data_IF_047793669313
#
_entry.id   IF_047793669313
#
_cell.length_a   1.000
_cell.length_b   1.000
_cell.length_c   1.000
_cell.angle_alpha   90.00
_cell.angle_beta   90.00
_cell.angle_gamma   90.00
#
_symmetry.space_group_name_H-M   'P 1'
#
loop_
_entity.id
_entity.type
_entity.pdbx_description
1 polymer ?
#
# COMPACT_ATOMS: atom_id res chain seq x y z
N UNK A 1 -77.74 40.89 -14.57
CA UNK A 1 -78.79 39.94 -14.85
C UNK A 1 -78.39 38.48 -15.82
N UNK A 2 -78.91 36.96 -15.07
CA UNK A 2 -79.21 36.06 -15.19
C UNK A 2 -78.13 34.77 -15.52
N UNK A 3 -77.48 34.80 -14.83
CA UNK A 3 -77.52 32.89 -14.79
C UNK A 3 -78.00 32.57 -15.71
N UNK A 4 -77.24 30.75 -16.18
CA UNK A 4 -78.31 29.51 -16.83
C UNK A 4 -76.93 28.96 -17.21
N UNK A 5 -77.21 27.68 -15.72
CA UNK A 5 -76.90 26.48 -16.52
C UNK A 5 -75.81 25.47 -16.58
N UNK A 6 -75.17 24.96 -16.01
CA UNK A 6 -74.26 23.51 -15.95
C UNK A 6 -75.52 22.38 -16.84
N UNK A 7 -74.62 21.75 -17.91
CA UNK A 7 -74.98 20.31 -18.45
C UNK A 7 -73.65 19.11 -18.21
N UNK A 8 -73.38 18.29 -17.64
CA UNK A 8 -72.98 17.49 -17.46
C UNK A 8 -73.22 16.17 -18.76
N UNK A 9 -71.62 15.84 -19.22
CA UNK A 9 -71.64 14.77 -19.86
C UNK A 9 -70.18 13.90 -20.07
N UNK A 10 -70.51 12.77 -19.17
CA UNK A 10 -69.45 12.14 -18.86
C UNK A 10 -69.12 11.05 -20.47
N UNK A 11 -67.75 11.11 -20.68
CA UNK A 11 -67.43 10.35 -21.92
C UNK A 11 -66.62 9.94 -21.99
N UNK A 12 -66.13 8.88 -21.45
CA UNK A 12 -64.79 8.21 -21.36
C UNK A 12 -64.25 7.82 -22.83
N UNK A 13 -62.84 8.25 -23.74
CA UNK A 13 -62.06 7.39 -24.32
C UNK A 13 -60.48 7.82 -24.37
N UNK A 14 -59.68 6.62 -24.49
CA UNK A 14 -58.21 6.49 -24.71
C UNK A 14 -57.40 7.59 -24.16
N UNK A 15 -56.42 6.31 -23.38
CA UNK A 15 -54.65 6.78 -22.90
C UNK A 15 -54.45 6.78 -24.29
N UNK A 16 -53.46 7.84 -24.56
CA UNK A 16 -51.73 7.42 -25.32
C UNK A 16 -50.94 8.05 -24.75
N UNK A 17 -50.35 7.75 -23.75
CA UNK A 17 -49.11 8.38 -23.36
C UNK A 17 -48.01 8.05 -24.73
N UNK A 18 -47.74 9.46 -24.78
CA UNK A 18 -46.55 9.21 -25.36
C UNK A 18 -45.42 9.81 -24.57
N UNK A 19 -45.11 8.89 -23.75
CA UNK A 19 -44.03 8.89 -22.75
C UNK A 19 -42.66 8.33 -24.04
N UNK A 20 -42.05 9.43 -24.25
CA UNK A 20 -40.75 9.28 -25.03
C UNK A 20 -39.81 8.64 -24.27
N UNK A 21 -39.67 7.32 -24.14
CA UNK A 21 -38.84 6.47 -23.72
C UNK A 21 -37.32 6.39 -24.36
N UNK A 22 -36.23 6.49 -24.04
CA UNK A 22 -35.38 6.33 -24.76
C UNK A 22 -33.74 7.03 -24.15
N UNK A 23 -33.25 7.09 -23.48
CA UNK A 23 -32.56 5.95 -22.62
C UNK A 23 -31.06 5.82 -23.74
N UNK A 24 -29.97 6.39 -23.93
CA UNK A 24 -28.90 6.35 -23.70
C UNK A 24 -28.15 7.47 -23.49
N UNK A 25 -27.79 7.59 -22.47
CA UNK A 25 -26.09 8.01 -22.28
C UNK A 25 -25.40 7.55 -23.12
N UNK A 26 -24.99 7.56 -24.09
CA UNK A 26 -23.93 7.12 -24.51
C UNK A 26 -22.49 7.11 -23.28
N UNK A 27 -21.62 6.07 -23.60
CA UNK A 27 -20.86 6.27 -22.50
C UNK A 27 -19.89 7.63 -23.05
N UNK A 28 -19.40 8.08 -22.21
CA UNK A 28 -17.90 9.31 -23.12
C UNK A 28 -17.23 8.36 -24.16
N UNK A 29 -17.16 8.32 -25.61
CA UNK A 29 -15.84 7.61 -26.17
C UNK A 29 -14.75 7.75 -25.19
N UNK A 30 -14.30 6.66 -24.56
CA UNK A 30 -12.87 6.55 -23.82
C UNK A 30 -12.12 6.69 -25.18
N UNK A 31 -11.35 8.33 -24.53
CA UNK A 31 -10.29 8.64 -25.12
C UNK A 31 -9.19 7.75 -25.03
N UNK A 32 -8.93 6.76 -26.10
CA UNK A 32 -7.76 6.01 -26.06
C UNK A 32 -6.30 6.67 -26.56
N UNK A 33 -6.60 7.44 -26.93
CA UNK A 33 -4.91 8.88 -27.03
C UNK A 33 -3.80 8.17 -25.97
N UNK A 34 -4.25 7.62 -24.87
CA UNK A 34 -3.39 7.43 -23.52
C UNK A 34 -3.46 6.20 -23.45
N UNK A 35 -3.99 4.75 -24.23
CA UNK A 35 -3.84 2.83 -24.45
C UNK A 35 -4.78 3.25 -23.55
N UNK A 36 -5.12 1.68 -23.06
CA UNK A 36 -5.90 1.35 -22.31
C UNK A 36 -5.48 1.11 -20.83
N UNK A 37 -6.15 1.52 -19.88
CA UNK A 37 -5.39 1.04 -18.14
C UNK A 37 -5.56 -0.25 -18.25
N UNK A 38 -4.94 -0.46 -16.98
CA UNK A 38 -4.67 -1.97 -16.43
C UNK A 38 -4.32 -1.92 -14.89
N UNK A 39 -5.00 -2.80 -14.73
CA UNK A 39 -5.59 -2.92 -13.65
C UNK A 39 -4.19 -4.28 -13.04
N UNK A 40 -3.36 -3.58 -12.14
CA UNK A 40 -1.98 -4.80 -11.97
C UNK A 40 -2.71 -5.13 -10.03
N UNK A 41 -2.62 -6.92 -10.51
CA UNK A 41 -3.15 -7.29 -9.29
C UNK A 41 -2.14 -7.11 -8.05
N UNK A 42 -2.48 -7.26 -6.84
CA UNK A 42 -1.94 -7.18 -5.68
C UNK A 42 -0.89 -5.91 -5.45
N UNK A 43 -1.48 -5.09 -6.26
CA UNK A 43 -0.89 -3.36 -6.31
C UNK A 43 -1.90 -2.29 -5.99
N UNK A 44 -3.04 -2.86 -5.34
CA UNK A 44 -4.14 -1.84 -5.03
C UNK A 44 -3.92 -1.16 -3.59
N UNK A 45 -4.36 -0.28 -3.50
CA UNK A 45 -4.54 0.21 -2.02
C UNK A 45 -4.49 -0.23 -0.79
N UNK A 46 -5.33 -1.24 -0.82
CA UNK A 46 -4.69 -2.42 -0.11
C UNK A 46 -3.44 -2.95 0.51
N UNK A 47 -2.69 -3.04 -1.06
CA UNK A 47 -1.72 -3.71 -0.08
C UNK A 47 -0.49 -2.62 -0.14
N UNK A 48 -0.46 -1.08 -0.04
CA UNK A 48 0.45 -0.18 0.41
C UNK A 48 0.06 -0.44 2.14
N UNK A 49 1.76 -0.24 2.05
CA UNK A 49 1.90 0.05 3.95
C UNK A 49 0.99 0.91 4.25
N UNK A 50 0.79 0.87 5.30
CA UNK A 50 -0.22 1.51 6.15
C UNK A 50 0.31 1.65 7.91
N UNK A 51 -0.49 1.95 8.86
CA UNK A 51 0.14 2.29 10.41
C UNK A 51 0.35 0.90 10.75
N UNK A 52 0.53 -0.23 10.39
CA UNK A 52 0.31 -1.33 11.01
C UNK A 52 1.54 -2.53 10.32
N UNK A 53 1.81 -2.33 9.14
CA UNK A 53 2.06 -3.09 7.77
C UNK A 53 2.95 -2.38 6.99
N UNK A 54 4.39 -2.87 7.35
CA UNK A 54 5.24 -2.78 5.93
C UNK A 54 5.08 -3.37 4.86
N UNK A 55 4.73 -3.31 3.70
CA UNK A 55 4.23 -4.11 2.32
C UNK A 55 4.84 -3.79 1.03
N UNK A 56 5.13 -4.72 0.63
CA UNK A 56 5.95 -4.96 -0.89
C UNK A 56 5.27 -5.19 -1.46
N UNK A 57 5.17 -4.65 -2.89
CA UNK A 57 4.57 -5.93 -3.83
C UNK A 57 5.69 -6.28 -5.07
N UNK A 58 5.62 -7.35 -6.04
CA UNK A 58 6.34 -7.64 -7.21
C UNK A 58 6.05 -8.46 -7.87
N UNK A 59 6.54 -8.83 -9.20
CA UNK A 59 6.28 -9.28 -10.01
C UNK A 59 7.14 -10.25 -10.46
N UNK A 60 6.90 -11.45 -11.37
CA UNK A 60 8.06 -12.58 -11.91
C UNK A 60 7.19 -13.42 -12.45
N UNK A 61 7.86 -12.99 -14.29
CA UNK A 61 6.81 -13.84 -14.93
C UNK A 61 8.60 -15.03 -15.56
N UNK A 62 8.18 -16.09 -16.34
CA UNK A 62 9.03 -17.55 -16.90
C UNK A 62 8.19 -18.49 -17.26
N UNK A 63 8.55 -19.41 -17.41
CA UNK A 63 7.88 -20.63 -18.41
C UNK A 63 7.57 -21.30 -17.22
N UNK A 64 8.65 -21.54 -16.55
CA UNK A 64 8.27 -22.47 -15.20
C UNK A 64 7.49 -21.79 -14.45
N UNK A 65 6.21 -22.06 -13.37
CA UNK A 65 5.59 -21.71 -12.54
C UNK A 65 6.42 -21.50 -10.95
N UNK A 66 7.20 -22.17 -10.54
CA UNK A 66 8.29 -22.31 -9.48
C UNK A 66 9.39 -20.62 -9.68
N UNK A 67 9.95 -20.84 -10.42
CA UNK A 67 10.67 -20.00 -10.83
C UNK A 67 10.02 -18.78 -10.98
N UNK A 68 8.72 -17.93 -11.73
CA UNK A 68 8.20 -16.92 -11.77
C UNK A 68 7.50 -16.87 -10.27
N UNK A 69 7.10 -17.43 -9.84
CA UNK A 69 6.84 -17.20 -8.20
C UNK A 69 7.56 -16.93 -7.28
N UNK A 70 9.38 -17.46 -7.46
CA UNK A 70 10.13 -17.45 -6.84
C UNK A 70 10.75 -15.90 -7.25
N UNK A 71 10.77 -15.11 -8.31
CA UNK A 71 11.26 -14.14 -9.11
C UNK A 71 9.83 -12.95 -8.52
N UNK A 72 8.95 -13.02 -8.01
CA UNK A 72 7.30 -12.71 -7.69
C UNK A 72 8.39 -12.20 -6.37
N UNK A 73 8.67 -13.47 -5.79
CA UNK A 73 8.77 -13.31 -4.35
C UNK A 73 9.89 -12.22 -3.73
N UNK A 74 11.50 -12.50 -4.68
CA UNK A 74 12.32 -11.66 -4.58
C UNK A 74 12.05 -9.95 -5.03
N UNK A 75 11.33 -9.77 -5.61
CA UNK A 75 10.84 -8.47 -6.54
C UNK A 75 10.13 -7.92 -5.12
N UNK A 76 9.19 -8.62 -4.75
CA UNK A 76 8.19 -8.08 -3.38
C UNK A 76 9.19 -7.83 -2.60
N UNK A 77 9.99 -8.71 -1.77
CA UNK A 77 10.67 -8.28 -0.95
C UNK A 77 12.33 -7.28 -1.04
N UNK A 78 12.53 -6.91 -1.90
CA UNK A 78 13.19 -6.00 -2.21
C UNK A 78 12.10 -4.66 -2.00
N UNK A 79 11.18 -4.57 -2.39
CA UNK A 79 10.32 -3.52 -2.54
C UNK A 79 10.11 -3.31 -1.18
N UNK A 80 9.78 -4.43 -0.33
CA UNK A 80 9.80 -4.26 0.95
C UNK A 80 10.87 -3.93 1.77
N UNK A 81 12.14 -4.35 1.57
CA UNK A 81 13.22 -3.90 2.25
C UNK A 81 13.92 -2.57 2.32
N UNK A 82 13.25 -1.84 0.26
CA UNK A 82 13.83 -0.30 0.10
C UNK A 82 12.80 0.32 1.10
N UNK A 83 11.19 0.05 1.28
CA UNK A 83 10.65 0.46 2.04
C UNK A 83 10.83 1.04 3.58
N UNK A 84 11.21 -0.20 4.18
CA UNK A 84 11.67 -0.64 5.11
C UNK A 84 13.00 0.64 5.52
N UNK A 85 13.55 0.47 4.92
CA UNK A 85 15.28 0.68 4.92
C UNK A 85 14.67 2.22 5.03
N UNK A 86 14.08 2.85 3.95
CA UNK A 86 14.19 4.51 3.70
C UNK A 86 13.43 5.19 4.92
N UNK A 87 12.33 4.60 5.68
CA UNK A 87 11.62 4.46 6.32
C UNK A 87 12.51 4.89 7.93
N UNK A 88 13.46 3.83 7.89
CA UNK A 88 14.33 3.66 9.30
C UNK A 88 15.72 4.73 9.27
N UNK A 89 16.23 4.92 7.86
CA UNK A 89 17.12 5.99 7.72
C UNK A 89 16.09 7.48 8.31
N UNK A 90 14.95 7.91 7.75
CA UNK A 90 14.48 8.93 8.19
C UNK A 90 14.20 9.15 9.67
N UNK A 91 13.80 7.96 10.42
CA UNK A 91 13.19 8.02 12.06
C UNK A 91 15.10 8.19 12.77
N UNK A 92 16.32 7.33 12.14
CA UNK A 92 17.54 7.50 12.59
C UNK A 92 17.71 9.10 12.69
N UNK A 93 17.77 9.64 11.18
CA UNK A 93 18.16 11.04 11.15
C UNK A 93 17.34 12.23 12.03
N UNK A 94 16.18 11.69 12.24
CA UNK A 94 14.89 12.77 13.18
C UNK A 94 15.51 12.54 14.23
N UNK A 95 15.79 10.85 14.52
CA UNK A 95 15.54 10.93 16.11
C UNK A 95 17.48 11.38 16.76
N UNK A 96 18.32 11.23 15.96
CA UNK A 96 19.62 11.68 16.31
C UNK A 96 19.73 13.60 16.17
N UNK A 97 18.95 13.77 15.27
CA UNK A 97 19.36 15.43 15.20
C UNK A 97 18.36 16.37 16.48
N UNK A 98 17.26 15.50 16.95
CA UNK A 98 16.33 15.79 18.10
C UNK A 98 16.88 15.57 19.15
N UNK A 99 17.57 14.09 19.59
CA UNK A 99 18.58 14.00 20.66
C UNK A 99 19.67 15.15 21.20
N UNK A 100 20.34 15.99 19.62
CA UNK A 100 21.76 16.62 19.95
C UNK A 100 22.60 15.16 20.40
N UNK A 101 22.57 14.17 19.54
CA UNK A 101 23.72 12.80 20.40
C UNK A 101 24.80 13.77 20.08
N UNK A 102 25.42 13.87 20.90
CA UNK A 102 27.05 14.30 20.72
C UNK A 102 28.06 13.71 20.00
N UNK A 103 28.09 12.46 19.89
CA UNK A 103 28.30 11.23 19.07
C UNK A 103 27.07 10.75 17.79
N UNK A 104 26.45 11.86 17.25
CA UNK A 104 25.22 11.54 16.23
C UNK A 104 25.65 10.50 14.90
N UNK A 105 26.97 10.81 14.13
CA UNK A 105 27.31 10.06 13.22
C UNK A 105 27.87 8.73 13.36
N UNK A 106 28.52 8.66 14.80
CA UNK A 106 28.83 7.21 15.10
C UNK A 106 27.51 6.11 15.57
N UNK A 107 26.25 7.28 16.28
CA UNK A 107 25.37 6.10 16.69
C UNK A 107 24.75 6.00 15.09
N UNK A 108 24.25 6.84 13.93
CA UNK A 108 23.44 6.67 13.06
C UNK A 108 24.49 5.22 12.22
N UNK A 109 25.47 5.40 11.88
CA UNK A 109 26.09 4.27 11.52
C UNK A 109 26.06 2.68 11.91
N UNK A 110 26.29 2.32 13.36
CA UNK A 110 25.57 1.55 14.06
C UNK A 110 24.68 1.35 14.13
N UNK A 111 23.65 1.92 13.90
CA UNK A 111 22.62 2.10 14.21
C UNK A 111 21.49 1.12 12.88
N UNK A 112 22.55 2.15 11.30
CA UNK A 112 22.03 1.49 10.06
C UNK A 112 22.32 0.22 9.85
N UNK A 113 23.71 -0.08 10.42
CA UNK A 113 24.19 -1.46 10.32
C UNK A 113 23.04 -2.61 10.84
N UNK A 114 23.07 -2.03 12.35
CA UNK A 114 22.24 -3.12 12.94
C UNK A 114 20.59 -3.15 12.20
N UNK A 115 20.25 -2.29 11.52
CA UNK A 115 19.06 -2.01 11.36
C UNK A 115 18.75 -3.24 10.04
N UNK A 116 19.83 -2.86 9.36
CA UNK A 116 19.92 -3.94 7.99
C UNK A 116 20.34 -5.44 7.89
N UNK A 117 20.31 -5.46 9.07
CA UNK A 117 20.57 -6.91 9.84
C UNK A 117 19.11 -7.40 9.86
N UNK A 118 18.40 -6.67 11.15
CA UNK A 118 17.15 -7.04 11.10
C UNK A 118 16.14 -6.87 9.65
N UNK A 119 16.58 -5.63 9.03
CA UNK A 119 15.76 -6.41 8.04
C UNK A 119 15.97 -7.56 7.02
N UNK A 120 17.50 -7.71 6.89
CA UNK A 120 17.40 -9.14 6.38
C UNK A 120 16.75 -10.16 6.86
N UNK A 121 16.80 -10.14 8.43
CA UNK A 121 16.14 -11.53 9.42
C UNK A 121 14.52 -11.35 8.67
N UNK A 122 14.12 -10.28 8.94
CA UNK A 122 12.52 -10.04 8.66
C UNK A 122 12.04 -10.59 7.07
N UNK A 123 12.86 -10.45 6.19
CA UNK A 123 12.62 -10.67 4.55
C UNK A 123 12.69 -12.60 4.82
N UNK A 124 13.07 -13.13 5.56
CA UNK A 124 12.96 -14.40 5.67
C UNK A 124 11.67 -14.79 6.49
N UNK A 125 10.82 -13.85 6.85
CA UNK A 125 9.93 -14.70 7.72
C UNK A 125 8.55 -13.40 6.93
N UNK A 126 8.14 -13.27 6.15
CA UNK A 126 6.71 -12.19 5.66
C UNK A 126 5.98 -13.29 5.12
N UNK A 127 5.37 -12.12 5.66
CA UNK A 127 3.60 -13.24 5.29
C UNK A 127 3.35 -12.76 3.98
N UNK A 128 2.84 -13.30 3.33
CA UNK A 128 2.22 -13.21 2.00
C UNK A 128 0.80 -13.21 1.78
N UNK A 129 0.18 -11.68 1.42
CA UNK A 129 -0.60 -11.25 1.62
C UNK A 129 -1.90 -11.49 0.18
N UNK A 130 -1.08 -11.13 -0.64
CA UNK A 130 -1.44 -11.45 -2.18
C UNK A 130 -0.86 -12.56 -2.65
N UNK A 131 -1.27 -13.34 -3.69
CA UNK A 131 -0.61 -13.63 -4.79
C UNK A 131 -1.45 -14.19 -6.00
N UNK A 132 -1.44 -13.79 -7.29
CA UNK A 132 -2.04 -13.51 -8.80
C UNK A 132 -1.04 -14.22 -9.37
N UNK A 133 -1.33 -15.65 -10.09
CA UNK A 133 -0.63 -16.26 -11.25
C UNK A 133 -1.69 -16.68 -12.22
N UNK A 134 -1.10 -15.88 -13.44
CA UNK A 134 -1.28 -15.63 -14.93
C UNK A 134 -0.84 -16.80 -15.85
N UNK A 135 -1.86 -17.37 -16.79
CA UNK A 135 -0.70 -18.08 -17.87
C UNK A 135 -1.52 -17.79 -19.14
N UNK A 136 -0.06 -17.52 -19.75
CA UNK A 136 -0.41 -16.98 -21.55
C UNK A 136 0.88 -17.64 -22.30
N UNK A 137 0.65 -18.37 -23.42
CA UNK A 137 1.15 -18.67 -24.03
C UNK A 137 2.82 -19.36 -23.98
N UNK A 138 2.37 -20.46 -22.98
CA UNK A 138 3.43 -21.32 -22.26
C UNK A 138 4.25 -19.88 -21.46
N UNK A 139 3.97 -19.31 -20.69
CA UNK A 139 4.41 -18.09 -19.58
C UNK A 139 3.82 -17.98 -18.84
N UNK A 140 4.08 -18.05 -17.28
CA UNK A 140 3.80 -17.68 -16.31
C UNK A 140 3.92 -16.49 -15.39
N UNK A 141 2.81 -15.67 -15.34
CA UNK A 141 2.74 -14.43 -14.75
C UNK A 141 2.35 -14.39 -13.35
N UNK A 142 3.44 -14.26 -12.10
CA UNK A 142 3.02 -14.53 -10.82
C UNK A 142 2.71 -12.42 -10.25
N UNK A 143 1.82 -12.05 -9.34
CA UNK A 143 1.99 -10.69 -9.22
C UNK A 143 2.11 -11.20 -7.41
N UNK A 144 2.79 -10.50 -6.71
CA UNK A 144 2.70 -10.91 -4.76
C UNK A 144 2.78 -8.98 -4.10
N UNK A 145 2.07 -9.76 -3.33
CA UNK A 145 2.29 -8.42 -1.94
C UNK A 145 2.89 -9.51 -0.57
N UNK A 146 3.68 -9.05 -0.18
CA UNK A 146 4.22 -9.68 1.15
C UNK A 146 3.95 -8.37 2.47
N UNK A 147 4.19 -8.80 3.23
CA UNK A 147 4.27 -7.70 4.97
C UNK A 147 4.80 -8.30 5.88
N UNK A 148 5.20 -7.14 6.37
CA UNK A 148 5.89 -7.24 7.85
C UNK A 148 5.13 -6.47 8.72
N UNK A 149 4.94 -7.21 9.90
CA UNK A 149 3.86 -6.20 10.95
C UNK A 149 4.98 -5.01 11.88
N UNK A 150 4.95 -3.89 11.45
CA UNK A 150 5.65 -2.82 12.00
C UNK A 150 6.08 -2.87 13.43
N UNK A 151 5.11 -3.58 14.60
CA UNK A 151 5.77 -3.86 15.91
C UNK A 151 6.61 -5.25 16.25
N UNK A 152 6.46 -5.94 15.52
CA UNK A 152 7.61 -6.95 14.93
C UNK A 152 8.84 -7.01 14.64
N UNK A 153 9.03 -5.34 13.58
CA UNK A 153 10.50 -4.70 13.05
C UNK A 153 10.63 -3.85 14.61
N UNK A 154 9.36 -3.24 14.73
CA UNK A 154 10.15 -2.41 16.16
C UNK A 154 10.71 -2.76 17.01
N UNK A 155 10.09 -4.24 17.53
CA UNK A 155 10.92 -4.83 18.67
C UNK A 155 12.14 -5.77 18.18
N UNK A 156 12.45 -6.16 17.24
CA UNK A 156 13.32 -6.69 16.59
C UNK A 156 14.42 -5.65 16.56
N UNK A 157 14.34 -4.21 16.31
CA UNK A 157 15.18 -3.34 16.27
C UNK A 157 15.72 -2.91 17.75
N UNK A 158 14.48 -2.69 18.64
CA UNK A 158 14.67 -2.41 20.05
C UNK A 158 15.68 -3.43 20.73
N UNK A 159 15.17 -4.70 20.26
CA UNK A 159 16.43 -5.99 21.09
C UNK A 159 17.66 -6.27 20.89
N UNK A 160 17.93 -5.80 19.74
CA UNK A 160 19.20 -5.45 18.96
C UNK A 160 20.23 -4.31 19.22
N UNK A 161 19.45 -3.32 19.63
CA UNK A 161 19.80 -2.19 20.38
C UNK A 161 20.13 -2.61 21.65
N UNK A 162 19.59 -3.08 22.44
CA UNK A 162 19.41 -2.85 23.58
C UNK A 162 21.19 -4.16 24.46
N UNK A 163 21.13 -4.84 23.15
CA UNK A 163 22.48 -5.91 23.36
C UNK A 163 23.49 -4.91 22.36
N UNK A 164 23.57 -3.53 22.27
CA UNK A 164 24.78 -2.96 21.63
C UNK A 164 25.38 -1.70 22.66
N UNK A 165 26.42 -1.64 23.68
CA UNK A 165 26.84 -0.94 24.46
C UNK A 165 26.36 -0.10 24.23
N UNK A 166 26.93 0.73 22.61
CA UNK A 166 26.90 2.26 22.69
C UNK A 166 26.14 3.06 22.06
N UNK A 167 25.05 1.86 22.11
CA UNK A 167 23.46 2.44 21.13
C UNK A 167 22.80 2.63 22.22
N UNK A 168 22.94 1.18 23.19
CA UNK A 168 22.14 1.35 24.68
C UNK A 168 21.61 3.07 25.38
N UNK A 169 23.03 3.74 25.39
CA UNK A 169 23.25 4.59 26.39
C UNK A 169 22.90 5.80 25.83
N UNK A 170 22.58 6.24 24.47
CA UNK A 170 21.95 7.13 23.72
C UNK A 170 20.22 7.17 23.17
N UNK A 171 19.89 5.33 23.50
CA UNK A 171 18.44 4.99 23.23
C UNK A 171 17.58 5.31 24.20
N UNK A 172 16.57 6.77 23.81
CA UNK A 172 15.55 6.43 24.37
C UNK A 172 14.33 6.25 23.62
N UNK A 173 13.64 5.01 24.59
CA UNK A 173 12.72 4.17 23.71
C UNK A 173 11.63 4.91 23.16
N UNK A 174 11.25 5.64 24.14
CA UNK A 174 9.89 5.89 23.71
C UNK A 174 9.76 6.85 23.05
N UNK A 175 10.56 7.79 22.68
CA UNK A 175 11.49 9.12 21.75
C UNK A 175 11.47 8.26 20.36
N UNK A 176 12.18 6.98 20.57
CA UNK A 176 12.91 6.67 19.11
C UNK A 176 10.90 5.87 18.56
N UNK A 177 10.73 5.30 19.26
CA UNK A 177 8.83 4.79 19.15
C UNK A 177 7.72 5.74 18.66
N UNK A 178 7.98 7.16 19.01
CA UNK A 178 7.24 8.09 18.74
C UNK A 178 7.49 8.39 16.87
N UNK A 179 8.62 9.03 17.10
CA UNK A 179 9.28 9.42 15.64
C UNK A 179 9.18 8.27 14.46
N UNK A 180 9.30 6.63 14.91
CA UNK A 180 8.97 5.53 14.51
C UNK A 180 7.18 5.98 13.83
N UNK A 181 6.80 5.79 14.71
CA UNK A 181 5.03 5.69 14.53
C UNK A 181 4.67 7.18 13.54
N UNK A 182 5.15 8.41 13.83
CA UNK A 182 4.96 9.72 13.12
C UNK A 182 5.79 9.17 11.64
N UNK A 183 6.89 8.18 11.59
CA UNK A 183 7.20 8.20 9.63
C UNK A 183 6.28 7.24 9.37
N UNK A 184 5.93 6.12 10.00
CA UNK A 184 4.86 5.17 9.80
C UNK A 184 3.38 5.83 8.92
N UNK A 185 3.10 6.79 10.56
CA UNK A 185 1.97 7.31 9.65
C UNK A 185 1.82 8.10 8.19
N UNK A 186 2.83 8.50 8.18
CA UNK A 186 3.19 9.49 7.27
C UNK A 186 3.34 8.64 5.65
N UNK A 187 4.08 7.85 5.95
CA UNK A 187 4.28 6.39 5.17
C UNK A 187 2.73 5.97 4.34
N UNK A 188 1.73 5.96 5.39
CA UNK A 188 0.66 5.49 4.99
C UNK A 188 0.09 6.35 4.26
N UNK A 189 0.06 7.32 4.32
CA UNK A 189 -0.67 8.79 4.11
C UNK A 189 -0.11 9.15 2.73
N UNK A 190 0.84 8.17 2.26
CA UNK A 190 1.32 8.58 1.00
C UNK A 190 0.77 7.51 -0.34
N UNK A 191 -0.41 7.35 -0.20
CA UNK A 191 -1.40 6.44 -1.19
C UNK A 191 -1.16 6.54 -2.54
N UNK A 192 -0.78 5.82 -3.58
CA UNK A 192 -0.66 6.34 -4.97
C UNK A 192 -2.00 7.25 -5.43
#
# INVERSE_FOLDING_TARGET
MKLVKTFLFVGAIALSAALVSCGSSKPAAKDDSMGKEINVPCSDNEFHADQKFFRGTGTGTSQDLSTAKNKASIDANSNLAASINRTIKTVTDRYTNDKQIGQGSEFEQKFEQLTRDVVNQELNNVSTVCSKTFSKDGKYTVYMAVEVAKDELLNNIKDKISKDQKLVLDYDKQKFENVFNEEMNKLAGEKP
#
